data_IF_122816226370
#
_entry.id   IF_122816226370
#
_cell.length_a   1.000
_cell.length_b   1.000
_cell.length_c   1.000
_cell.angle_alpha   90.00
_cell.angle_beta   90.00
_cell.angle_gamma   90.00
#
_symmetry.space_group_name_H-M   'P 1'
#
loop_
_entity.id
_entity.type
_entity.pdbx_description
1 polymer ?
#
# COMPACT_ATOMS: atom_id res chain seq x y z
N UNK A 1 -15.44 -11.20 33.86
CA UNK A 1 -15.28 -12.53 32.75
C UNK A 1 -16.13 -11.61 31.68
N UNK A 2 -15.65 -11.45 30.61
CA UNK A 2 -16.10 -11.11 29.48
C UNK A 2 -16.71 -12.02 28.58
N UNK A 3 -17.80 -12.52 28.75
CA UNK A 3 -18.41 -13.87 27.40
C UNK A 3 -18.52 -13.25 26.16
N UNK A 4 -17.46 -14.01 25.36
CA UNK A 4 -17.96 -13.94 23.92
C UNK A 4 -19.03 -14.77 23.51
N UNK A 5 -19.77 -13.89 22.68
CA UNK A 5 -20.88 -14.86 22.18
C UNK A 5 -20.46 -14.96 20.68
N UNK A 6 -20.67 -16.11 20.20
CA UNK A 6 -19.93 -16.24 18.85
C UNK A 6 -22.08 -17.14 18.19
N UNK A 7 -22.26 -15.98 17.49
CA UNK A 7 -23.87 -16.56 16.50
C UNK A 7 -23.28 -16.70 15.17
N UNK A 8 -23.82 -17.74 15.36
CA UNK A 8 -23.75 -18.47 13.73
C UNK A 8 -25.53 -18.01 13.27
N UNK A 9 -24.79 -16.98 11.70
CA UNK A 9 -26.20 -17.04 10.90
C UNK A 9 -26.45 -18.26 9.93
N UNK A 10 -27.39 -18.32 9.33
CA UNK A 10 -27.85 -18.99 8.16
C UNK A 10 -27.39 -19.34 6.86
N UNK A 11 -26.46 -18.18 6.81
CA UNK A 11 -25.90 -17.28 5.69
C UNK A 11 -24.72 -18.01 5.14
N UNK A 12 -23.71 -18.42 6.53
CA UNK A 12 -22.11 -18.93 6.60
C UNK A 12 -21.58 -17.85 7.06
N UNK A 13 -22.03 -16.92 7.42
CA UNK A 13 -21.27 -15.71 8.24
C UNK A 13 -21.46 -16.33 9.88
N UNK A 14 -20.17 -15.72 10.33
CA UNK A 14 -20.56 -15.88 12.29
C UNK A 14 -20.03 -14.70 13.02
N UNK A 15 -20.59 -13.95 13.54
CA UNK A 15 -20.65 -12.83 14.48
C UNK A 15 -19.82 -12.92 15.39
N UNK A 16 -19.29 -12.32 16.17
CA UNK A 16 -18.35 -11.88 17.33
C UNK A 16 -18.66 -11.12 18.48
N UNK A 17 -19.88 -11.08 19.31
CA UNK A 17 -20.02 -10.32 19.71
C UNK A 17 -19.36 -9.96 21.21
N UNK A 18 -19.35 -8.84 21.37
CA UNK A 18 -18.92 -8.68 22.74
C UNK A 18 -19.54 -7.53 23.50
N UNK A 19 -19.99 -7.00 24.97
CA UNK A 19 -20.92 -6.26 25.54
C UNK A 19 -22.03 -5.66 25.02
N UNK A 20 -22.35 -6.17 24.15
CA UNK A 20 -23.56 -5.83 23.18
C UNK A 20 -23.23 -5.26 21.73
N UNK A 21 -21.90 -5.17 21.44
CA UNK A 21 -21.46 -4.32 20.29
C UNK A 21 -20.68 -5.99 19.27
N UNK A 22 -20.69 -5.56 18.06
CA UNK A 22 -20.35 -6.76 17.05
C UNK A 22 -18.60 -5.95 17.00
N UNK A 23 -17.65 -7.40 17.45
CA UNK A 23 -16.00 -6.82 17.26
C UNK A 23 -15.75 -7.61 16.03
N UNK A 24 -16.07 -8.60 15.46
CA UNK A 24 -15.77 -9.51 14.33
C UNK A 24 -16.38 -10.34 13.46
N UNK A 25 -16.50 -9.82 11.91
CA UNK A 25 -17.66 -10.59 11.08
C UNK A 25 -16.53 -11.54 10.59
N UNK A 26 -16.84 -12.80 10.59
CA UNK A 26 -16.25 -13.70 9.81
C UNK A 26 -17.39 -14.51 8.79
N UNK A 27 -16.56 -14.44 7.32
CA UNK A 27 -17.80 -15.15 6.62
C UNK A 27 -16.77 -15.93 5.69
N UNK A 28 -17.60 -17.29 4.74
CA UNK A 28 -16.95 -18.36 4.28
C UNK A 28 -17.57 -17.64 2.79
N UNK A 29 -16.33 -17.56 2.07
CA UNK A 29 -17.06 -17.57 0.42
C UNK A 29 -16.13 -18.42 -0.08
N UNK A 30 -17.39 -18.72 -1.10
CA UNK A 30 -16.72 -19.93 -2.20
C UNK A 30 -16.38 -18.94 -3.86
N UNK A 31 -15.46 -18.75 -4.02
CA UNK A 31 -14.76 -18.12 -5.05
C UNK A 31 -15.65 -18.35 -6.16
N UNK A 32 -15.51 -19.84 -6.80
CA UNK A 32 -16.39 -20.45 -8.16
C UNK A 32 -17.54 -19.82 -8.32
N UNK A 33 -18.22 -19.73 -6.89
CA UNK A 33 -19.85 -19.86 -6.82
C UNK A 33 -20.46 -17.89 -7.03
N UNK A 34 -19.46 -17.15 -7.28
CA UNK A 34 -19.68 -16.00 -7.43
C UNK A 34 -19.20 -15.37 -8.69
N UNK A 35 -19.19 -14.24 -9.25
CA UNK A 35 -18.66 -13.51 -10.09
C UNK A 35 -17.36 -12.90 -9.68
N UNK A 36 -16.17 -13.03 -10.37
CA UNK A 36 -14.63 -12.37 -9.95
C UNK A 36 -15.34 -11.07 -9.66
N UNK A 37 -15.70 -10.15 -9.84
CA UNK A 37 -15.98 -8.77 -9.53
C UNK A 37 -16.82 -9.04 -8.14
N UNK A 38 -17.82 -9.28 -7.95
CA UNK A 38 -18.07 -9.69 -6.48
C UNK A 38 -17.45 -9.88 -5.19
N UNK A 39 -16.14 -11.12 -5.76
CA UNK A 39 -15.40 -11.68 -4.96
C UNK A 39 -14.09 -10.36 -4.42
N UNK A 40 -13.70 -9.92 -5.73
CA UNK A 40 -13.17 -9.12 -5.63
C UNK A 40 -13.67 -7.98 -4.92
N UNK A 41 -14.33 -7.07 -4.95
CA UNK A 41 -15.50 -6.42 -3.99
C UNK A 41 -15.04 -6.78 -2.35
N UNK A 42 -15.89 -8.08 -2.19
CA UNK A 42 -15.92 -8.11 -0.81
C UNK A 42 -14.89 -8.30 -0.08
N UNK A 43 -13.85 -9.19 -0.90
CA UNK A 43 -11.97 -9.12 -0.45
C UNK A 43 -12.17 -7.69 -0.32
N UNK A 44 -11.73 -6.58 -0.80
CA UNK A 44 -11.64 -5.28 -0.68
C UNK A 44 -12.31 -4.59 0.68
N UNK A 45 -13.31 -5.03 0.96
CA UNK A 45 -14.20 -4.59 2.15
C UNK A 45 -13.49 -5.35 3.48
N UNK A 46 -12.99 -6.15 3.11
CA UNK A 46 -12.65 -7.39 4.52
C UNK A 46 -11.33 -6.56 4.90
N UNK A 47 -10.54 -6.59 6.21
CA UNK A 47 -9.78 -6.09 7.01
C UNK A 47 -8.86 -7.14 6.94
N UNK A 48 -9.24 -8.48 6.73
CA UNK A 48 -8.26 -9.76 6.73
C UNK A 48 -8.58 -10.95 5.47
N UNK A 49 -8.02 -11.15 4.73
CA UNK A 49 -8.75 -12.24 3.57
C UNK A 49 -7.97 -13.42 3.78
N UNK A 50 -8.58 -14.74 4.42
CA UNK A 50 -7.59 -15.65 4.20
C UNK A 50 -8.06 -16.61 2.96
N UNK A 51 -7.10 -17.26 2.20
CA UNK A 51 -7.88 -18.00 0.77
C UNK A 51 -6.94 -19.08 1.30
N UNK A 52 -7.69 -20.38 1.21
CA UNK A 52 -6.93 -21.96 1.37
C UNK A 52 -7.09 -22.25 -0.03
N UNK A 53 -5.66 -23.08 -0.21
CA UNK A 53 -5.31 -24.14 -1.35
C UNK A 53 -4.87 -24.88 -1.07
N UNK A 54 -5.04 -26.25 -1.74
CA UNK A 54 -4.06 -27.71 -1.07
C UNK A 54 -2.30 -27.14 -1.76
N UNK A 55 -1.82 -27.86 -0.33
CA UNK A 55 -0.49 -27.71 -0.80
C UNK A 55 -0.04 -28.64 -1.18
N UNK A 56 1.35 -28.98 -1.15
CA UNK A 56 2.43 -29.54 -2.13
C UNK A 56 2.52 -31.33 -1.66
N UNK A 57 1.92 -31.01 -0.51
CA UNK A 57 1.68 -32.64 0.52
C UNK A 57 0.57 -32.83 0.06
N UNK A 58 0.88 -34.27 0.41
CA UNK A 58 -1.04 -34.91 0.07
C UNK A 58 -1.92 -34.18 1.30
N UNK A 59 -1.76 -34.19 2.61
CA UNK A 59 -2.51 -33.37 3.67
C UNK A 59 -2.20 -32.75 4.07
N UNK A 60 -1.32 -32.08 3.51
CA UNK A 60 -1.33 -30.19 3.85
C UNK A 60 -2.31 -29.04 2.54
N UNK A 61 -2.26 -28.01 3.21
CA UNK A 61 -3.01 -27.38 3.20
C UNK A 61 -1.75 -26.08 3.13
N UNK A 62 -2.25 -24.75 1.93
CA UNK A 62 -1.46 -23.51 2.37
C UNK A 62 -2.85 -22.36 2.59
N UNK A 63 -2.56 -21.25 3.70
CA UNK A 63 -3.55 -20.56 4.27
C UNK A 63 -2.63 -19.30 3.44
N UNK A 64 -3.20 -18.39 2.73
CA UNK A 64 -2.54 -17.04 2.22
C UNK A 64 -3.66 -15.62 2.92
N UNK A 65 -2.35 -15.49 4.23
CA UNK A 65 -3.44 -14.60 5.08
C UNK A 65 -2.81 -12.67 3.74
N UNK A 66 -4.41 -12.19 3.88
CA UNK A 66 -3.71 -10.85 3.53
C UNK A 66 -4.11 -10.19 4.58
N UNK A 67 -3.46 -8.80 5.22
CA UNK A 67 -4.02 -8.06 6.52
C UNK A 67 -3.96 -6.80 6.27
N UNK A 68 -4.54 -5.88 6.45
CA UNK A 68 -4.79 -4.53 5.84
C UNK A 68 -5.03 -3.92 7.63
N UNK A 69 -3.98 -2.89 7.27
CA UNK A 69 -4.03 -1.96 8.73
C UNK A 69 -5.08 -1.00 8.62
N UNK A 70 -5.02 0.02 9.60
CA UNK A 70 -6.18 0.88 9.86
C UNK A 70 -5.43 2.29 8.95
N UNK A 71 -4.01 2.48 8.76
CA UNK A 71 -3.33 3.25 7.91
C UNK A 71 -2.98 2.61 6.20
N UNK A 72 -3.60 1.39 6.23
CA UNK A 72 -3.92 1.38 5.15
C UNK A 72 -2.27 0.42 4.17
N UNK A 73 -1.69 0.02 5.22
CA UNK A 73 -0.66 -0.88 4.95
C UNK A 73 -1.48 -2.54 4.88
N UNK A 74 -0.68 -2.75 3.94
CA UNK A 74 -1.23 -4.26 3.58
C UNK A 74 0.09 -5.29 4.01
N UNK A 75 -0.24 -6.82 4.73
CA UNK A 75 0.96 -6.96 4.93
C UNK A 75 0.42 -8.98 4.17
N UNK A 76 1.47 -9.61 4.02
CA UNK A 76 0.91 -11.02 2.89
C UNK A 76 1.48 -11.94 4.03
N UNK A 77 1.12 -13.09 4.51
CA UNK A 77 1.37 -14.16 4.94
C UNK A 77 0.97 -15.37 4.33
N UNK A 78 1.99 -16.45 4.60
CA UNK A 78 1.47 -17.51 4.38
C UNK A 78 2.25 -18.67 5.47
N UNK A 79 1.18 -19.71 5.76
CA UNK A 79 1.24 -20.44 6.19
C UNK A 79 0.45 -22.36 5.94
N UNK A 80 1.55 -23.18 6.13
CA UNK A 80 1.01 -24.48 5.57
C UNK A 80 0.46 -25.19 7.00
N UNK A 81 -0.36 -25.78 6.86
CA UNK A 81 -1.18 -26.17 7.51
C UNK A 81 -1.81 -27.65 7.39
N UNK A 82 -2.32 -28.63 8.46
CA UNK A 82 -3.45 -29.92 8.18
C UNK A 82 -4.12 -29.63 9.29
N UNK A 83 -5.29 -29.96 8.81
CA UNK A 83 -6.59 -30.55 9.61
C UNK A 83 -6.46 -32.27 9.78
N UNK A 84 -6.36 -32.28 11.29
CA UNK A 84 -7.03 -33.73 11.85
C UNK A 84 -8.08 -34.14 11.67
N UNK A 85 -7.78 -35.46 12.38
CA UNK A 85 -9.49 -35.87 11.87
C UNK A 85 -10.17 -35.51 13.07
N UNK A 86 -10.08 -35.06 13.99
CA UNK A 86 -10.71 -34.26 15.11
C UNK A 86 -10.69 -33.13 14.58
N UNK A 87 -10.80 -32.59 13.28
CA UNK A 87 -11.17 -30.66 12.80
C UNK A 87 -9.74 -30.00 13.99
N UNK A 88 -8.79 -30.51 14.24
CA UNK A 88 -8.00 -29.78 14.82
C UNK A 88 -7.18 -29.05 13.71
N UNK A 89 -6.57 -27.71 13.91
CA UNK A 89 -5.92 -27.07 13.18
C UNK A 89 -4.20 -27.23 13.59
N UNK A 90 -3.17 -28.16 12.60
CA UNK A 90 -1.96 -27.60 13.31
C UNK A 90 -1.18 -27.12 11.95
N UNK A 91 -0.48 -26.24 12.49
CA UNK A 91 0.93 -25.04 11.60
C UNK A 91 1.90 -25.82 11.02
N UNK A 92 1.65 -26.12 10.63
CA UNK A 92 3.30 -27.12 10.21
C UNK A 92 4.60 -26.70 9.27
N UNK A 93 4.57 -25.01 8.98
CA UNK A 93 5.33 -24.15 8.62
C UNK A 93 4.36 -22.69 8.54
N UNK A 94 5.11 -22.07 8.81
CA UNK A 94 5.04 -20.15 8.60
C UNK A 94 5.81 -19.67 7.48
N UNK A 95 6.21 -19.22 6.49
CA UNK A 95 6.53 -18.36 5.40
C UNK A 95 6.31 -16.97 5.54
N UNK A 96 7.06 -16.26 6.85
CA UNK A 96 6.57 -15.15 6.77
C UNK A 96 7.36 -14.38 5.80
N UNK A 97 7.01 -13.83 5.15
CA UNK A 97 7.63 -12.89 3.80
C UNK A 97 7.84 -11.27 5.05
N UNK A 98 7.85 -11.72 5.86
CA UNK A 98 8.52 -10.51 6.45
C UNK A 98 9.79 -11.00 6.55
N UNK A 99 10.59 -10.27 5.15
CA UNK A 99 12.08 -10.29 4.77
C UNK A 99 12.64 -11.18 4.43
N UNK A 100 12.37 -11.97 3.14
CA UNK A 100 13.20 -13.07 2.39
C UNK A 100 14.26 -11.89 1.84
N UNK A 101 15.25 -11.49 2.88
CA UNK A 101 16.74 -11.34 2.46
C UNK A 101 17.18 -12.79 2.30
N UNK A 102 16.85 -12.43 1.00
CA UNK A 102 18.54 -13.89 0.41
C UNK A 102 19.57 -13.58 1.02
N UNK A 103 20.17 -14.61 1.44
CA UNK A 103 22.03 -14.67 1.71
C UNK A 103 21.77 -14.53 0.53
N UNK A 104 22.10 -13.26 -0.23
CA UNK A 104 23.26 -12.65 -1.31
C UNK A 104 24.18 -12.11 -0.53
N UNK A 105 25.79 -12.52 -1.05
CA UNK A 105 26.91 -12.46 -0.55
C UNK A 105 26.59 -10.79 -0.52
N UNK A 106 27.64 -10.36 0.57
CA UNK A 106 27.42 -8.66 0.35
C UNK A 106 27.19 -8.08 0.02
N UNK A 107 26.19 -6.68 0.60
CA UNK A 107 25.61 -5.90 -0.50
C UNK A 107 26.22 -4.75 -0.89
N UNK A 108 26.48 -4.95 -2.38
CA UNK A 108 27.12 -4.21 -3.56
C UNK A 108 25.13 -3.19 -3.33
N UNK A 109 25.75 -2.27 -3.30
CA UNK A 109 24.15 -0.83 -4.14
C UNK A 109 24.02 -1.22 -4.78
N UNK A 110 22.86 -2.33 -5.09
CA UNK A 110 21.86 -2.35 -6.50
C UNK A 110 21.14 -0.83 -6.18
N UNK A 111 21.56 -0.32 -7.80
CA UNK A 111 21.06 0.95 -8.12
C UNK A 111 19.64 0.58 -8.16
N UNK A 112 18.43 1.10 -7.42
CA UNK A 112 17.69 1.09 -7.57
C UNK A 112 16.39 1.46 -9.23
N UNK A 113 17.03 2.04 -9.84
CA UNK A 113 16.85 1.77 -11.28
C UNK A 113 17.23 1.23 -12.23
N UNK A 114 18.07 -0.33 -11.63
CA UNK A 114 18.46 -1.72 -12.24
C UNK A 114 17.35 -2.37 -13.06
N UNK A 115 15.74 -2.67 -12.27
CA UNK A 115 14.97 -3.21 -12.18
C UNK A 115 13.74 -2.70 -13.06
N UNK A 116 13.50 -1.98 -14.01
CA UNK A 116 12.80 -1.46 -13.94
C UNK A 116 12.56 -1.78 -15.60
N UNK A 117 11.56 -2.02 -15.88
CA UNK A 117 10.26 -2.60 -17.24
C UNK A 117 10.62 -1.37 -17.82
N UNK A 118 11.10 0.02 -18.44
CA UNK A 118 11.30 0.98 -18.67
C UNK A 118 12.67 1.63 -18.13
N UNK A 119 13.32 2.99 -18.99
CA UNK A 119 14.88 3.59 -18.44
C UNK A 119 14.15 4.73 -17.92
N UNK A 120 14.66 4.33 -16.41
CA UNK A 120 14.71 6.14 -16.22
C UNK A 120 15.89 6.50 -16.30
N UNK A 121 17.08 6.29 -16.62
CA UNK A 121 18.24 6.88 -16.61
C UNK A 121 18.24 7.83 -18.27
N UNK A 122 18.66 8.70 -18.45
CA UNK A 122 18.95 9.53 -19.48
C UNK A 122 20.24 9.36 -20.19
N UNK A 123 20.44 8.93 -21.40
CA UNK A 123 21.43 8.83 -22.04
C UNK A 123 22.20 10.41 -22.10
N UNK A 124 23.52 10.21 -22.57
CA UNK A 124 24.11 11.52 -22.55
C UNK A 124 23.53 12.44 -23.40
N UNK A 125 22.99 11.77 -24.52
CA UNK A 125 22.35 12.72 -25.53
C UNK A 125 21.16 13.21 -24.94
N UNK A 126 20.37 12.47 -24.30
CA UNK A 126 18.88 12.90 -23.55
C UNK A 126 19.43 13.90 -22.28
N UNK A 127 20.49 13.70 -21.71
CA UNK A 127 20.87 15.12 -20.81
C UNK A 127 20.88 16.15 -21.64
N UNK A 128 22.09 16.15 -22.60
CA UNK A 128 22.23 17.19 -23.40
C UNK A 128 21.32 17.80 -23.65
N UNK A 129 20.12 17.17 -24.55
CA UNK A 129 18.58 17.80 -24.65
C UNK A 129 18.27 18.12 -24.03
N UNK A 130 18.10 17.97 -22.92
CA UNK A 130 17.23 18.19 -21.74
C UNK A 130 17.78 19.55 -20.77
N UNK A 131 19.51 19.68 -21.11
CA UNK A 131 20.00 20.80 -20.51
C UNK A 131 19.50 22.22 -21.64
N UNK A 132 19.68 21.68 -22.77
CA UNK A 132 19.48 22.65 -23.63
C UNK A 132 17.91 22.78 -24.34
N UNK A 133 17.22 22.55 -23.29
CA UNK A 133 15.87 23.01 -23.60
C UNK A 133 15.62 24.09 -23.24
N UNK A 134 15.02 25.40 -23.42
CA UNK A 134 14.37 26.04 -23.33
C UNK A 134 13.51 26.43 -22.58
N UNK A 135 12.62 26.16 -21.34
CA UNK A 135 11.76 26.47 -20.73
C UNK A 135 10.88 27.84 -20.81
N UNK A 136 9.35 27.93 -21.72
CA UNK A 136 9.35 29.45 -22.03
C UNK A 136 9.07 30.05 -20.77
N UNK A 137 8.73 29.99 -19.81
CA UNK A 137 8.76 30.38 -18.64
C UNK A 137 9.74 30.67 -17.40
N UNK A 138 11.39 30.19 -17.82
CA UNK A 138 12.00 30.02 -16.65
C UNK A 138 12.83 31.46 -17.32
N UNK A 139 12.98 32.40 -16.53
CA UNK A 139 13.90 33.09 -17.13
C UNK A 139 15.25 33.29 -15.95
N UNK A 140 16.27 33.86 -16.58
CA UNK A 140 17.31 34.20 -16.38
C UNK A 140 17.59 34.63 -14.72
N UNK A 141 18.33 34.62 -14.06
CA UNK A 141 18.09 35.42 -12.57
C UNK A 141 18.06 37.06 -12.90
N UNK A 142 18.57 37.56 -13.94
CA UNK A 142 19.11 38.67 -14.38
C UNK A 142 18.03 39.76 -15.17
N UNK A 143 16.88 38.12 -15.90
CA UNK A 143 15.70 38.83 -16.40
C UNK A 143 14.53 38.75 -15.42
N UNK A 144 14.40 37.48 -14.53
CA UNK A 144 13.44 37.67 -12.79
C UNK A 144 13.95 39.28 -12.19
N UNK A 145 15.36 39.29 -12.02
CA UNK A 145 15.05 40.75 -11.54
C UNK A 145 15.08 41.89 -12.09
N UNK A 146 15.44 41.78 -13.71
CA UNK A 146 14.64 43.25 -14.57
C UNK A 146 13.29 43.07 -14.57
N UNK A 147 12.07 42.35 -14.69
CA UNK A 147 10.64 41.81 -14.51
C UNK A 147 10.28 42.31 -13.46
N UNK A 148 10.99 42.16 -11.99
CA UNK A 148 10.35 41.82 -10.59
C UNK A 148 10.99 43.24 -10.27
N UNK A 149 11.91 44.00 -10.70
CA UNK A 149 12.44 45.25 -10.22
C UNK A 149 11.12 46.44 -10.97
N UNK A 150 10.50 47.03 -9.50
CA UNK A 150 9.51 47.87 -10.03
C UNK A 150 10.35 49.16 -10.45
N UNK A 151 9.90 49.14 -12.23
CA UNK A 151 9.66 51.05 -12.15
C UNK A 151 8.93 51.61 -11.60
N UNK A 152 9.12 53.13 -12.07
CA UNK A 152 7.86 53.63 -11.48
C UNK A 152 6.98 53.52 -11.93
N UNK A 153 5.71 52.81 -11.73
CA UNK A 153 4.19 52.30 -11.69
C UNK A 153 4.33 50.99 -12.04
N UNK A 154 5.19 50.18 -11.29
CA UNK A 154 4.98 48.88 -11.25
C UNK A 154 4.05 48.46 -10.53
N UNK A 155 2.67 47.34 -11.15
CA UNK A 155 1.87 46.63 -10.23
C UNK A 155 2.19 45.84 -8.86
N UNK A 156 1.85 45.94 -7.60
CA UNK A 156 2.44 45.08 -6.54
C UNK A 156 1.24 44.25 -6.48
N UNK A 157 0.93 43.20 -6.93
CA UNK A 157 1.10 41.92 -6.83
C UNK A 157 0.59 41.05 -4.36
N UNK A 158 -0.52 41.82 -4.38
CA UNK A 158 -0.79 42.12 -3.13
C UNK A 158 -1.64 40.90 -2.59
N UNK A 159 -0.63 39.43 -2.03
CA UNK A 159 -1.66 38.81 -1.54
C UNK A 159 -2.23 38.28 -0.01
N UNK A 160 -3.70 38.82 -0.18
CA UNK A 160 -4.32 38.95 1.37
C UNK A 160 -4.89 37.45 1.68
N UNK A 161 -4.06 36.86 2.96
CA UNK A 161 -4.79 35.29 2.82
C UNK A 161 -6.16 34.84 3.19
N UNK A 162 -7.05 33.80 2.94
CA UNK A 162 -8.69 34.38 2.86
C UNK A 162 -8.16 33.27 4.12
N UNK A 163 -9.80 32.83 4.87
CA UNK A 163 -10.09 31.92 5.75
C UNK A 163 -10.35 30.43 5.24
N UNK A 164 -10.23 30.51 3.71
CA UNK A 164 -9.80 29.41 3.40
C UNK A 164 -8.64 28.64 3.17
N UNK A 165 -7.72 29.69 3.30
CA UNK A 165 -6.42 29.36 2.76
C UNK A 165 -5.95 28.93 4.39
N UNK A 166 -5.81 26.94 4.16
CA UNK A 166 -5.09 26.38 4.36
C UNK A 166 -3.72 26.87 3.94
N UNK A 167 -3.00 26.87 5.51
CA UNK A 167 -1.64 26.53 5.67
C UNK A 167 -1.63 25.14 6.16
N UNK A 168 -1.55 24.61 5.48
CA UNK A 168 -1.06 22.95 5.89
C UNK A 168 0.21 22.83 6.50
N UNK A 169 0.31 22.72 7.72
CA UNK A 169 1.42 22.79 8.40
C UNK A 169 2.39 21.51 7.77
N UNK A 170 1.84 20.74 6.73
CA UNK A 170 2.19 19.84 6.56
C UNK A 170 3.19 20.00 4.93
N UNK A 171 4.16 20.43 5.68
CA UNK A 171 5.19 20.73 4.16
C UNK A 171 5.87 19.29 3.68
N UNK A 172 5.48 18.80 2.45
CA UNK A 172 5.10 17.91 1.63
C UNK A 172 7.02 17.44 1.46
N UNK A 173 7.93 19.00 1.96
CA UNK A 173 9.19 18.91 1.28
C UNK A 173 9.86 18.12 2.66
N UNK A 174 9.37 18.20 3.76
CA UNK A 174 10.19 18.07 5.08
C UNK A 174 10.71 16.32 5.58
N UNK A 175 10.06 15.48 4.61
CA UNK A 175 10.39 14.68 4.60
C UNK A 175 11.43 13.96 3.47
N UNK A 176 11.62 14.69 2.68
CA UNK A 176 12.84 14.55 1.60
C UNK A 176 14.24 14.74 2.07
N UNK A 177 14.63 13.59 2.35
CA UNK A 177 16.51 13.26 2.41
C UNK A 177 17.01 13.56 1.28
N UNK A 178 17.41 14.68 0.75
CA UNK A 178 18.07 14.98 -0.49
C UNK A 178 19.53 15.23 0.05
#
# INVERSE_FOLDING_TARGET
MLSELLQGTDTGAVLIIQGGAVRAVIGLLHADMHQRGTVGSVCHLATSVITVAPGTKGDEAVAKITKRSKLGKVTQDEEIFSIKGDFSVTVVSKTSHAGRRQTEPEEQQMDPTANLTFNIRLSDTEREAKEKLALPFVFSKEKKTALLQSGPGSGRILYEPDANDDYDQEDPDDDLDV
#
